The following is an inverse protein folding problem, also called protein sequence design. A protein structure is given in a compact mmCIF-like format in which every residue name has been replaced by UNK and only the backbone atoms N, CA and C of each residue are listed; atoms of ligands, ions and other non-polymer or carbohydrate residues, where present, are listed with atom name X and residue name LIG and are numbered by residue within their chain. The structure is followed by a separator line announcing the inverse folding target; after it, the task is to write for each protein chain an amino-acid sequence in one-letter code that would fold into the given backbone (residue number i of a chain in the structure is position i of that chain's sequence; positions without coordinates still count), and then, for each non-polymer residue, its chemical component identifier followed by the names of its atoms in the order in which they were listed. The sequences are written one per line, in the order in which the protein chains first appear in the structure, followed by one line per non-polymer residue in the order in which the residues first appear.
data_IF_543445245318
#
_entry.id   IF_543445245318
#
_cell.length_a   1.000
_cell.length_b   1.000
_cell.length_c   1.000
_cell.angle_alpha   90.00
_cell.angle_beta   90.00
_cell.angle_gamma   90.00
#
_symmetry.space_group_name_H-M   'P 1'
#
loop_
_entity.id
_entity.type
_entity.pdbx_description
1 polymer ?
#
# COMPACT_ATOMS: atom_id res chain seq x y z
N UNK A 1 -2.24 -14.87 -10.12
CA UNK A 1 -2.10 -14.65 -8.60
C UNK A 1 -3.28 -14.37 -8.46
N UNK A 2 -4.09 -14.97 -7.19
CA UNK A 2 -5.25 -13.73 -6.66
C UNK A 2 -4.94 -12.20 -6.53
N UNK A 3 -5.47 -11.45 -6.90
CA UNK A 3 -5.30 -9.87 -6.43
C UNK A 3 -5.51 -9.35 -5.22
N UNK A 4 -6.46 -10.24 -4.32
CA UNK A 4 -6.79 -10.30 -2.74
C UNK A 4 -5.15 -11.04 -2.15
N UNK A 5 -4.29 -12.20 -2.90
CA UNK A 5 -4.07 -12.09 -1.89
C UNK A 5 -2.75 -11.13 -2.07
N UNK A 6 -1.88 -11.03 -3.22
CA UNK A 6 -1.26 -9.87 -3.39
C UNK A 6 -1.66 -8.24 -2.89
N UNK A 7 -2.80 -7.54 -2.29
CA UNK A 7 -3.16 -7.05 -2.28
C UNK A 7 -2.48 -7.00 -0.07
N UNK A 8 -3.13 -8.16 0.37
CA UNK A 8 -2.99 -8.59 1.31
C UNK A 8 -0.94 -8.49 1.49
N UNK A 9 -0.90 -9.04 0.74
CA UNK A 9 0.90 -9.10 1.15
C UNK A 9 1.40 -7.58 0.77
N UNK A 10 1.08 -6.72 0.15
CA UNK A 10 1.12 -5.23 -0.01
C UNK A 10 0.96 -4.98 1.42
N UNK A 11 0.04 -4.46 1.87
CA UNK A 11 -0.80 -4.33 3.20
C UNK A 11 0.16 -4.70 4.10
N UNK A 12 0.81 -5.73 4.50
CA UNK A 12 1.87 -6.26 5.39
C UNK A 12 3.25 -5.43 5.14
N UNK A 13 3.82 -5.55 3.75
CA UNK A 13 4.61 -4.72 3.41
C UNK A 13 4.67 -3.22 3.75
N UNK A 14 3.65 -2.64 3.49
CA UNK A 14 3.09 -1.15 3.85
C UNK A 14 3.43 -1.13 5.29
N UNK A 15 2.51 -2.32 6.10
CA UNK A 15 2.60 -1.83 7.33
C UNK A 15 3.79 -2.26 8.07
N UNK A 16 5.37 -2.87 7.25
CA UNK A 16 6.26 -3.25 7.62
C UNK A 16 7.35 -2.14 7.86
N UNK A 17 6.72 -0.72 6.74
CA UNK A 17 7.65 0.21 6.74
C UNK A 17 8.42 0.75 8.29
N UNK A 18 9.83 0.95 8.38
CA UNK A 18 9.60 1.58 9.65
C UNK A 18 9.91 2.84 10.37
N UNK A 19 9.59 3.36 9.53
CA UNK A 19 8.26 5.26 9.56
C UNK A 19 7.53 4.76 10.06
N UNK A 20 6.08 4.18 9.69
CA UNK A 20 4.83 3.80 10.19
C UNK A 20 4.87 3.26 11.81
N UNK A 21 5.85 1.99 11.73
CA UNK A 21 5.91 1.55 13.03
C UNK A 21 6.80 2.89 14.42
N UNK A 22 8.02 3.20 13.54
CA UNK A 22 8.23 3.90 14.30
C UNK A 22 7.65 5.24 15.35
N UNK A 23 6.78 5.75 14.18
CA UNK A 23 5.90 6.93 14.74
C UNK A 23 4.40 5.87 15.89
N UNK A 24 4.23 4.97 15.20
CA UNK A 24 3.10 4.73 16.18
C UNK A 24 3.76 4.01 17.47
N UNK A 25 4.74 3.91 17.59
CA UNK A 25 5.92 3.59 18.99
C UNK A 25 5.68 4.40 20.04
N UNK A 26 6.08 6.02 18.91
CA UNK A 26 6.02 7.33 19.75
C UNK A 26 4.50 7.76 20.54
N UNK A 27 3.37 6.52 20.52
CA UNK A 27 2.24 6.98 20.84
C UNK A 27 2.51 6.56 22.43
N UNK A 28 2.06 7.02 23.62
CA UNK A 28 1.56 6.76 24.82
C UNK A 28 1.01 5.87 25.26
N UNK A 29 -0.02 5.34 24.50
CA UNK A 29 -1.17 4.68 24.87
C UNK A 29 -1.50 3.65 23.79
N UNK A 30 -2.00 2.24 23.88
CA UNK A 30 -2.26 1.33 22.80
C UNK A 30 -3.40 1.54 21.97
N UNK A 31 -4.11 2.16 22.76
CA UNK A 31 -5.64 2.77 21.88
C UNK A 31 -5.36 4.06 20.85
N UNK A 32 -4.08 4.70 20.95
CA UNK A 32 -3.52 5.84 20.02
C UNK A 32 -2.70 5.07 19.36
N UNK A 33 -2.06 4.02 19.62
CA UNK A 33 -1.69 3.27 18.25
C UNK A 33 -2.64 2.37 17.61
N UNK A 34 -3.56 1.75 17.64
CA UNK A 34 -4.74 1.36 17.38
C UNK A 34 -5.26 2.28 16.52
N UNK A 35 -5.53 3.88 16.62
CA UNK A 35 -5.99 4.61 15.95
C UNK A 35 -5.11 5.25 15.32
N UNK A 36 -3.86 5.46 15.30
CA UNK A 36 -2.95 5.60 14.00
C UNK A 36 -2.80 4.84 12.61
N UNK A 37 -2.57 3.71 13.57
CA UNK A 37 -2.75 2.38 12.17
C UNK A 37 -4.06 2.47 11.28
N UNK A 38 -5.54 2.39 12.27
CA UNK A 38 -6.48 2.55 11.37
C UNK A 38 -6.61 3.65 10.37
N UNK A 39 -6.46 4.75 10.87
CA UNK A 39 -6.41 6.11 10.34
C UNK A 39 -5.53 6.04 8.97
N UNK A 40 -4.21 5.94 9.51
CA UNK A 40 -2.88 5.76 8.38
C UNK A 40 -3.51 4.87 7.51
N UNK A 41 -3.81 3.33 7.38
CA UNK A 41 -5.00 2.48 6.66
C UNK A 41 -5.92 2.77 5.97
N UNK A 42 -6.98 3.38 6.70
CA UNK A 42 -8.55 3.15 6.26
C UNK A 42 -8.63 4.92 5.65
N UNK A 43 -8.04 5.50 6.25
CA UNK A 43 -8.05 7.08 5.14
C UNK A 43 -7.58 7.22 3.98
N UNK A 44 -6.83 6.21 3.74
CA UNK A 44 -6.51 6.11 1.58
C UNK A 44 -7.57 5.49 1.36
N UNK A 45 -8.87 5.11 2.03
CA UNK A 45 -10.14 4.88 1.09
C UNK A 45 -10.76 5.59 0.20
N UNK A 46 -10.68 6.89 0.71
CA UNK A 46 -11.27 8.20 0.44
C UNK A 46 -10.62 8.77 -1.20
N UNK A 47 -9.36 8.39 -0.82
CA UNK A 47 -8.49 8.49 -2.25
C UNK A 47 -9.05 7.13 -3.67
N UNK A 48 -8.43 6.06 -2.88
CA UNK A 48 -8.76 4.96 -3.68
C UNK A 48 -9.62 4.51 -4.32
N UNK A 49 -11.34 4.86 -3.80
CA UNK A 49 -12.45 4.22 -4.19
C UNK A 49 -12.22 4.69 -5.14
N UNK A 50 -12.96 6.39 -5.49
CA UNK A 50 -12.86 7.26 -6.39
C UNK A 50 -12.06 6.75 -7.78
N UNK A 51 -10.74 6.93 -7.45
CA UNK A 51 -9.84 6.12 -8.72
C UNK A 51 -10.04 4.72 -8.82
N UNK A 52 -10.01 3.89 -8.53
CA UNK A 52 -10.81 2.22 -8.82
C UNK A 52 -11.95 2.59 -9.38
N UNK A 53 -13.05 3.56 -9.31
CA UNK A 53 -14.53 3.20 -9.74
C UNK A 53 -14.02 4.46 -11.09
N UNK A 54 -12.96 5.65 -11.45
CA UNK A 54 -12.89 5.95 -12.46
C UNK A 54 -12.23 5.81 -13.11
N UNK A 55 -11.29 4.52 -13.17
CA UNK A 55 -10.20 3.71 -14.28
C UNK A 55 -11.22 2.15 -14.33
N UNK A 56 -12.09 1.29 -13.54
CA UNK A 56 -12.66 0.49 -13.82
C UNK A 56 -13.29 0.15 -14.57
N UNK A 57 -14.07 1.83 -15.15
CA UNK A 57 -15.04 1.28 -15.56
C UNK A 57 -14.67 1.74 -17.67
N UNK A 58 -13.22 2.26 -17.67
CA UNK A 58 -12.54 2.19 -18.82
C UNK A 58 -11.57 1.50 -19.03
N UNK A 59 -11.46 0.87 -20.41
CA UNK A 59 -10.38 -0.22 -20.64
C UNK A 59 -9.26 0.21 -20.87
N UNK A 60 -9.18 1.44 -21.62
CA UNK A 60 -7.68 2.18 -22.18
C UNK A 60 -7.02 2.93 -20.54
N UNK A 61 -8.21 3.61 -19.91
CA UNK A 61 -7.45 4.12 -18.24
C UNK A 61 -6.98 2.56 -17.72
N UNK A 62 -7.66 1.28 -17.97
CA UNK A 62 -6.86 0.14 -16.98
C UNK A 62 -5.70 -0.03 -17.54
N UNK A 63 -5.42 -0.08 -18.82
CA UNK A 63 -3.84 -0.30 -19.66
C UNK A 63 -3.53 1.10 -19.33
N UNK A 64 -3.39 2.25 -19.16
CA UNK A 64 -2.56 2.97 -18.35
C UNK A 64 -2.23 2.93 -17.22
N UNK A 65 -3.00 2.62 -16.21
CA UNK A 65 -3.32 2.14 -14.79
C UNK A 65 -2.05 1.09 -14.89
N UNK A 66 -2.04 -0.20 -15.21
CA UNK A 66 -1.32 -1.25 -15.39
C UNK A 66 0.29 -0.73 -15.96
N UNK A 67 0.56 0.40 -16.95
CA UNK A 67 1.87 0.69 -17.02
C UNK A 67 2.04 1.73 -15.54
N UNK A 68 1.33 2.22 -15.21
CA UNK A 68 1.32 3.00 -14.23
C UNK A 68 1.76 2.54 -12.93
N UNK A 69 1.19 1.46 -12.82
CA UNK A 69 1.59 0.28 -11.65
C UNK A 69 3.34 -0.63 -11.94
N UNK A 70 3.77 -0.46 -13.12
CA UNK A 70 5.01 -1.17 -13.52
C UNK A 70 5.57 -0.27 -12.91
N UNK A 71 5.57 1.63 -13.35
CA UNK A 71 6.64 2.24 -12.74
C UNK A 71 6.50 2.42 -11.35
N UNK A 72 5.52 2.25 -10.46
CA UNK A 72 5.09 2.18 -9.34
C UNK A 72 6.31 1.30 -8.36
N UNK A 73 6.28 0.25 -8.74
CA UNK A 73 6.77 -0.94 -8.70
C UNK A 73 7.95 -0.56 -8.51
N UNK A 74 8.49 -0.35 -9.80
CA UNK A 74 10.15 -0.16 -10.09
C UNK A 74 10.18 0.93 -9.06
N UNK A 75 9.60 2.04 -8.71
CA UNK A 75 9.65 3.12 -7.70
C UNK A 75 10.18 2.86 -5.89
N UNK A 76 9.36 1.59 -5.99
CA UNK A 76 9.33 0.77 -4.26
C UNK A 76 10.71 -0.24 -4.44
N UNK A 77 11.18 -0.99 -5.34
CA UNK A 77 12.27 -0.92 -5.69
C UNK A 77 13.53 -0.47 -5.42
N UNK A 78 13.44 0.51 -6.24
CA UNK A 78 14.72 2.01 -5.78
C UNK A 78 14.38 1.86 -4.58
N UNK A 79 13.37 2.18 -3.79
CA UNK A 79 13.11 2.84 -2.55
C UNK A 79 13.78 2.23 -1.50
N UNK A 80 13.35 0.44 -1.41
CA UNK A 80 14.01 -0.64 -0.80
C UNK A 80 15.79 -1.01 -0.99
N UNK A 81 16.09 -0.47 -2.43
CA UNK A 81 17.55 -0.92 -2.43
C UNK A 81 18.41 0.78 -2.40
N UNK A 82 17.81 1.51 -2.32
CA UNK A 82 18.57 2.91 -2.11
C UNK A 82 18.19 3.81 -0.59
N UNK A 83 17.48 2.75 0.03
CA UNK A 83 16.89 3.63 1.28
C UNK A 83 16.24 4.53 1.36
N UNK A 84 15.64 5.49 0.35
CA UNK A 84 15.07 6.18 0.42
C UNK A 84 13.49 6.00 0.25
N UNK A 85 12.52 7.21 1.04
CA UNK A 85 11.24 7.11 1.04
C UNK A 85 10.96 8.21 -0.26
N UNK A 86 9.86 7.97 -0.86
CA UNK A 86 9.45 8.55 -2.14
C UNK A 86 8.12 8.36 -1.45
N UNK A 87 8.01 9.57 -1.05
CA UNK A 87 6.13 10.10 -0.77
C UNK A 87 5.49 11.07 -1.08
N UNK A 88 4.59 11.05 -2.02
CA UNK A 88 4.02 12.64 -2.35
C UNK A 88 2.66 12.46 -1.45
N UNK A 89 2.68 13.73 -1.12
CA UNK A 89 1.33 14.27 -0.31
C UNK A 89 1.75 15.92 0.68
N UNK A 90 0.95 15.85 1.59
CA UNK A 90 0.81 16.91 2.27
C UNK A 90 1.91 16.49 3.58
N UNK A 91 3.19 16.88 3.53
CA UNK A 91 4.37 16.89 4.35
C UNK A 91 4.19 17.65 5.78
N UNK A 92 2.63 18.14 6.00
CA UNK A 92 2.51 19.13 7.28
C UNK A 92 0.99 18.78 7.60
N UNK A 93 0.33 17.61 7.39
CA UNK A 93 -0.55 17.09 8.11
C UNK A 93 -0.59 16.67 9.52
N UNK A 94 0.85 16.41 9.94
CA UNK A 94 1.14 15.54 11.45
C UNK A 94 0.27 14.24 11.22
N UNK A 95 -0.26 14.06 12.07
CA UNK A 95 -1.23 12.49 12.64
C UNK A 95 -1.73 12.30 11.20
N UNK A 96 -2.29 12.82 10.35
CA UNK A 96 -3.16 12.90 9.59
C UNK A 96 -2.31 12.80 7.88
N UNK A 97 -1.23 12.61 8.05
CA UNK A 97 0.06 12.72 6.93
C UNK A 97 -0.43 11.33 6.44
N UNK A 98 -0.17 10.50 7.66
CA UNK A 98 -0.17 8.92 7.08
C UNK A 98 -1.30 8.56 6.41
N UNK A 99 -2.69 9.07 6.37
CA UNK A 99 -3.95 9.04 5.54
C UNK A 99 -3.80 9.39 3.72
N UNK A 100 -3.27 10.85 4.40
CA UNK A 100 -3.07 10.85 2.57
C UNK A 100 -1.94 10.80 2.00
N UNK A 101 -0.80 10.64 2.72
CA UNK A 101 0.41 10.62 1.93
C UNK A 101 0.01 9.31 0.51
N UNK A 102 0.65 8.83 -0.41
CA UNK A 102 0.56 8.35 -1.49
C UNK A 102 1.67 7.56 -1.71
N UNK A 103 1.89 6.46 -1.29
CA UNK A 103 3.19 5.94 -1.14
C UNK A 103 2.89 4.63 -2.33
N UNK A 104 4.09 3.95 -3.06
CA UNK A 104 4.34 3.31 -3.97
C UNK A 104 2.75 1.78 -3.78
N UNK A 105 3.26 1.61 -2.46
CA UNK A 105 2.67 0.44 -2.11
C UNK A 105 0.76 0.69 -2.79
N UNK A 106 0.51 1.73 -1.59
CA UNK A 106 -0.68 2.49 -2.05
C UNK A 106 -1.07 2.37 -3.93
N UNK A 107 -0.16 3.54 -4.26
CA UNK A 107 -0.75 2.94 -5.59
C UNK A 107 -0.34 1.80 -6.47
N UNK A 108 0.35 0.81 -5.77
CA UNK A 108 -0.03 -0.69 -6.69
C UNK A 108 -1.56 -0.99 -6.38
N UNK A 109 -2.25 -0.82 -5.10
CA UNK A 109 -3.06 -1.59 -5.00
C UNK A 109 -4.50 -1.12 -5.35
N UNK A 110 -4.18 0.14 -5.74
CA UNK A 110 -5.11 1.26 -6.66
C UNK A 110 -5.13 0.71 -7.88
N UNK A 111 -4.07 0.47 -8.52
CA UNK A 111 -4.20 -0.05 -9.67
C UNK A 111 -4.37 -1.38 -9.89
N UNK A 112 -4.16 -2.86 -9.21
CA UNK A 112 -4.72 -3.92 -8.72
C UNK A 112 -6.23 -3.89 -8.94
N UNK A 113 -6.67 -3.34 -7.63
CA UNK A 113 -8.47 -3.21 -7.93
C UNK A 113 -8.76 -2.35 -8.82
N UNK A 114 -8.07 -1.69 -9.61
CA UNK A 114 -9.04 -1.28 -11.08
C UNK A 114 -8.78 -1.98 -12.19
N UNK A 115 -8.32 -3.44 -12.03
CA UNK A 115 -7.94 -4.63 -13.14
C UNK A 115 -9.47 -5.28 -13.68
N UNK A 116 -10.51 -4.63 -13.95
CA UNK A 116 -11.45 -4.93 -14.85
C UNK A 116 -12.55 -5.89 -14.08
N UNK A 117 -12.76 -5.77 -12.71
CA UNK A 117 -13.05 -6.53 -10.82
C UNK A 117 -14.73 -5.72 -11.33
N UNK A 118 -15.54 -6.65 -10.27
CA UNK A 118 -16.88 -6.08 -10.05
C UNK A 118 -16.75 -4.70 -9.03
N UNK A 119 -17.46 -3.67 -8.69
CA UNK A 119 -16.86 -2.97 -7.62
C UNK A 119 -16.89 -3.53 -6.30
N UNK A 120 -17.89 -4.53 -6.07
CA UNK A 120 -17.30 -5.25 -4.81
C UNK A 120 -16.21 -5.89 -4.70
N UNK A 121 -15.36 -6.54 -5.71
CA UNK A 121 -14.46 -7.02 -5.74
C UNK A 121 -13.15 -6.25 -5.45
N UNK A 122 -13.13 -5.00 -5.94
CA UNK A 122 -12.59 -3.44 -5.92
C UNK A 122 -11.98 -3.60 -4.66
N UNK A 123 -13.63 -3.21 -3.80
CA UNK A 123 -13.44 -2.74 -2.33
C UNK A 123 -13.09 -4.06 -1.63
N UNK A 124 -13.26 -5.35 -1.61
CA UNK A 124 -12.62 -6.55 -1.47
C UNK A 124 -10.75 -6.61 -0.98
N UNK A 125 -10.42 -6.15 -2.42
CA UNK A 125 -9.35 -5.93 -2.75
C UNK A 125 -8.47 -4.54 -1.95
N UNK A 126 -9.19 -3.19 -1.93
CA UNK A 126 -8.62 -2.50 -0.72
C UNK A 126 -9.03 -3.02 0.46
N UNK A 127 -9.83 -3.30 0.85
CA UNK A 127 -10.18 -3.75 2.55
C UNK A 127 -8.86 -4.45 2.63
N UNK A 128 -8.50 -5.42 1.90
CA UNK A 128 -7.30 -6.81 2.54
C UNK A 128 -6.23 -6.00 2.95
N UNK A 129 -5.87 -5.13 1.76
CA UNK A 129 -4.85 -3.98 1.94
C UNK A 129 -4.88 -3.21 3.52
N UNK A 130 -5.88 -2.23 3.48
CA UNK A 130 -5.99 -1.86 4.63
C UNK A 130 -6.06 -2.79 5.99
N UNK A 131 -6.53 -3.95 6.21
CA UNK A 131 -6.75 -4.77 7.37
C UNK A 131 -5.38 -5.21 7.67
N UNK A 132 -4.57 -5.62 6.12
CA UNK A 132 -2.87 -6.19 6.56
C UNK A 132 -1.99 -5.16 6.64
N UNK A 133 -2.16 -4.00 6.22
CA UNK A 133 -1.79 -2.79 6.76
C UNK A 133 -2.03 -2.18 8.34
N UNK A 134 -3.18 -1.99 8.56
CA UNK A 134 -3.30 -2.04 10.32
C UNK A 134 -3.02 -2.90 11.10
N UNK A 135 -3.09 -4.30 10.78
CA UNK A 135 -2.64 -5.78 11.71
C UNK A 135 -0.98 -5.61 11.83
N UNK A 136 -0.52 -5.45 10.92
CA UNK A 136 0.75 -5.09 10.61
C UNK A 136 1.21 -4.11 11.50
N UNK A 137 0.65 -2.66 11.47
CA UNK A 137 1.37 -1.95 12.39
C UNK A 137 0.94 -1.87 13.57
N UNK A 138 -0.49 -2.17 14.13
CA UNK A 138 -0.30 -2.18 14.85
C UNK A 138 0.44 -3.42 15.92
N UNK A 139 0.41 -4.66 15.13
CA UNK A 139 1.41 -6.15 16.28
C UNK A 139 2.92 -5.46 16.07
N UNK A 140 3.58 -4.90 14.78
CA UNK A 140 4.94 -4.86 15.12
C UNK A 140 5.04 -3.36 16.74
N UNK A 141 4.32 -2.76 16.71
CA UNK A 141 4.35 -1.59 17.51
C UNK A 141 4.05 -1.87 18.40
N UNK A 142 2.85 -2.87 18.75
CA UNK A 142 3.07 -3.14 19.99
C UNK A 142 3.76 -3.88 20.65
N UNK A 143 4.79 -4.94 19.82
CA UNK A 143 6.06 -6.15 20.28
C UNK A 143 7.24 -5.33 20.15
N UNK A 144 7.65 -3.95 20.00
CA UNK A 144 8.07 -2.90 19.79
C UNK A 144 9.08 -3.83 18.99
N UNK A 145 9.03 -4.05 17.66
CA UNK A 145 9.80 -4.60 16.75
C UNK A 145 9.97 -3.22 15.58
N UNK A 146 11.10 -3.13 15.37
CA UNK A 146 11.11 -2.38 14.36
C UNK A 146 11.91 -3.07 13.09
N UNK A 147 11.36 -3.44 11.97
CA UNK A 147 12.01 -4.57 10.80
C UNK A 147 13.02 -4.07 10.12
N UNK A 148 13.89 -3.35 10.50
CA UNK A 148 14.84 -2.29 9.83
C UNK A 148 15.63 -3.26 8.73
N UNK A 149 15.42 -4.33 8.42
CA UNK A 149 16.49 -4.90 7.26
C UNK A 149 15.23 -6.03 6.73
N UNK A 150 14.88 -6.49 6.99
CA UNK A 150 13.11 -7.46 6.41
C UNK A 150 12.83 -6.73 5.75
N UNK A 151 12.41 -5.43 6.48
CA UNK A 151 11.33 -4.20 4.76
C UNK A 151 11.87 -4.32 3.90
N UNK A 152 13.04 -4.45 3.52
CA UNK A 152 13.87 -4.54 2.02
C UNK A 152 13.72 -5.57 1.32
N UNK A 153 14.05 -6.53 2.00
CA UNK A 153 14.10 -7.96 1.64
C UNK A 153 12.49 -8.03 1.24
N UNK A 154 10.95 -7.86 2.09
CA UNK A 154 10.07 -7.98 1.73
C UNK A 154 9.81 -7.18 0.02
N UNK A 155 9.50 -5.76 0.46
CA UNK A 155 9.82 -4.33 -0.36
C UNK A 155 10.13 -4.93 -1.61
N UNK A 156 11.21 -5.39 -1.73
CA UNK A 156 11.89 -5.73 -3.30
C UNK A 156 11.52 -7.11 -3.76
N UNK A 157 10.87 -8.17 -2.79
CA UNK A 157 10.10 -9.47 -3.09
C UNK A 157 8.60 -9.20 -4.00
N UNK A 158 8.30 -8.11 -2.96
CA UNK A 158 6.46 -7.37 -3.11
C UNK A 158 6.45 -7.06 -4.72
N UNK A 159 7.80 -5.76 -5.12
CA UNK A 159 7.46 -5.18 -6.07
C UNK A 159 7.66 -5.76 -7.34
N UNK A 160 9.15 -7.14 -6.98
CA UNK A 160 9.21 -7.41 -8.24
C UNK A 160 8.18 -8.54 -8.30
N UNK A 161 7.22 -8.78 -7.82
CA UNK A 161 5.93 -10.40 -8.16
C UNK A 161 5.22 -9.03 -8.02
N UNK A 162 4.74 -7.96 -7.55
CA UNK A 162 3.55 -7.09 -8.70
C UNK A 162 3.76 -6.71 -9.74
N UNK A 163 5.27 -6.34 -10.10
CA UNK A 163 5.67 -6.15 -11.29
C UNK A 163 5.52 -6.85 -12.48
N UNK A 164 5.94 -8.30 -12.04
CA UNK A 164 5.57 -9.65 -12.76
C UNK A 164 4.19 -9.82 -13.14
N UNK A 165 3.24 -9.91 -11.70
CA UNK A 165 1.86 -9.42 -12.06
C UNK A 165 1.11 -8.76 -13.57
N UNK A 166 1.67 -7.49 -13.09
CA UNK A 166 1.07 -6.40 -13.81
C UNK A 166 1.90 -6.54 -15.13
N UNK A 167 2.89 -7.09 -15.33
CA UNK A 167 3.22 -7.27 -16.63
C UNK A 167 2.14 -8.32 -17.80
N UNK A 168 2.39 -9.55 -16.75
CA UNK A 168 0.91 -10.53 -17.47
C UNK A 168 -0.11 -9.84 -17.53
N UNK A 169 -0.59 -9.31 -16.71
CA UNK A 169 -2.12 -8.73 -17.60
C UNK A 169 -1.82 -7.76 -18.62
N UNK A 170 -0.64 -7.11 -18.36
CA UNK A 170 -0.37 -5.72 -19.73
C UNK A 170 -0.75 -7.11 -21.27
N UNK A 171 0.13 -8.14 -21.36
CA UNK A 171 0.14 -8.63 -22.56
C UNK A 171 -0.97 -10.34 -22.49
N UNK A 172 -1.67 -10.35 -21.63
CA UNK A 172 -2.55 -11.68 -21.66
C UNK A 172 -3.86 -10.64 -22.03
#
# INVERSE_FOLDING_TARGET
MDPIILSLLLGLSHGIEPDHVATARLLRSRWKIIQFALAHSAGFIIIAIPLVILIGDNKFLEMISDIVGIIFSILLLVQAIFNKEIDIGANKAGLLQGAFVITPTKVLVIVIASTGYTLLYSIEIVSSFIIASAASIISLSLFNLIPKRIYKIVDIGIGLLTMAYLIFLLVS
#
